data_IF_446048403082
#
_entry.id   IF_446048403082
#
_cell.length_a   1.000
_cell.length_b   1.000
_cell.length_c   1.000
_cell.angle_alpha   90.00
_cell.angle_beta   90.00
_cell.angle_gamma   90.00
#
_symmetry.space_group_name_H-M   'P 1'
#
loop_
_entity.id
_entity.type
_entity.pdbx_description
1 polymer ?
#
# COMPACT_ATOMS: atom_id res chain seq x y z
N UNK A 1 -24.28 -9.06 0.79
CA UNK A 1 -23.07 -9.36 0.22
C UNK A 1 -21.98 -8.73 0.82
N UNK A 2 -21.84 -7.20 0.98
CA UNK A 2 -20.51 -6.63 1.62
C UNK A 2 -20.38 -6.62 2.98
N UNK A 3 -20.94 -7.13 3.75
CA UNK A 3 -21.01 -7.26 4.89
C UNK A 3 -20.28 -8.41 5.33
N UNK A 4 -20.58 -9.55 4.37
CA UNK A 4 -19.77 -10.75 4.39
C UNK A 4 -18.29 -10.83 4.30
N UNK A 5 -18.30 -9.88 3.05
CA UNK A 5 -16.75 -9.85 2.59
C UNK A 5 -16.08 -8.77 3.63
N UNK A 6 -16.74 -7.78 4.17
CA UNK A 6 -15.98 -6.89 5.56
C UNK A 6 -15.37 -8.22 6.72
N UNK A 7 -16.17 -9.17 7.20
CA UNK A 7 -15.80 -10.11 8.09
C UNK A 7 -15.30 -11.00 7.60
N UNK A 8 -15.14 -10.93 6.34
CA UNK A 8 -13.61 -11.91 5.44
C UNK A 8 -12.86 -11.29 5.74
N UNK A 9 -12.32 -9.95 5.36
CA UNK A 9 -10.95 -9.24 5.37
C UNK A 9 -11.06 -9.08 6.73
N UNK A 10 -11.88 -8.72 7.48
CA UNK A 10 -11.02 -8.76 9.02
C UNK A 10 -10.48 -10.42 9.70
N UNK A 11 -11.27 -11.59 9.48
CA UNK A 11 -10.68 -12.51 9.79
C UNK A 11 -9.60 -12.75 8.83
N UNK A 12 -9.07 -12.33 7.84
CA UNK A 12 -7.39 -12.47 7.24
C UNK A 12 -6.91 -11.68 7.34
N UNK A 13 -7.00 -10.41 7.61
CA UNK A 13 -6.27 -9.42 8.41
C UNK A 13 -5.44 -9.96 10.08
N UNK A 14 -7.07 -10.73 10.68
CA UNK A 14 -6.31 -11.09 11.50
C UNK A 14 -5.28 -12.44 11.64
N UNK A 15 -5.12 -13.80 11.02
CA UNK A 15 -5.00 -14.67 10.52
C UNK A 15 -3.55 -14.34 10.03
N UNK A 16 -3.22 -13.22 9.37
CA UNK A 16 -1.64 -12.57 8.73
C UNK A 16 -1.47 -12.64 10.16
N UNK A 17 -2.01 -11.16 11.01
CA UNK A 17 -1.46 -11.23 12.31
C UNK A 17 -1.41 -11.98 13.09
N UNK A 18 -1.55 -13.22 13.38
CA UNK A 18 -0.82 -14.01 14.27
C UNK A 18 -0.47 -14.98 13.49
N UNK A 19 0.52 -15.40 12.07
CA UNK A 19 1.30 -15.91 11.53
C UNK A 19 2.57 -15.13 11.78
N UNK A 20 2.71 -13.83 11.52
CA UNK A 20 3.35 -13.21 11.39
C UNK A 20 4.56 -12.66 12.68
N UNK A 21 5.64 -12.97 12.30
CA UNK A 21 6.49 -13.47 13.72
C UNK A 21 7.58 -12.02 13.79
N UNK A 22 6.74 -11.69 14.76
CA UNK A 22 7.52 -9.79 14.99
C UNK A 22 9.02 -9.86 14.51
N UNK A 23 9.86 -11.02 15.08
CA UNK A 23 11.42 -11.06 15.39
C UNK A 23 12.02 -10.95 13.90
N UNK A 24 11.00 -12.01 13.56
CA UNK A 24 11.28 -11.45 11.88
C UNK A 24 11.17 -10.36 10.96
N UNK A 25 9.78 -9.60 11.44
CA UNK A 25 9.99 -8.26 10.78
C UNK A 25 11.10 -7.19 11.07
N UNK A 26 11.31 -7.25 12.26
CA UNK A 26 12.44 -6.34 12.70
C UNK A 26 13.82 -6.69 12.30
N UNK A 27 14.25 -7.99 11.28
CA UNK A 27 14.75 -8.22 11.11
C UNK A 27 15.34 -7.21 9.44
N UNK A 28 13.57 -7.18 9.13
CA UNK A 28 13.60 -6.68 7.59
C UNK A 28 13.07 -4.87 7.72
N UNK A 29 13.09 -4.36 8.63
CA UNK A 29 12.64 -3.19 9.16
C UNK A 29 13.35 -2.73 8.02
N UNK A 30 14.78 -2.59 7.55
CA UNK A 30 15.37 -1.68 6.83
C UNK A 30 14.94 -1.92 5.59
N UNK A 31 14.76 -3.10 4.68
CA UNK A 31 14.12 -3.34 3.76
C UNK A 31 12.62 -3.07 3.42
N UNK A 32 11.96 -3.45 4.41
CA UNK A 32 10.20 -2.37 4.57
C UNK A 32 9.97 -0.94 4.41
N UNK A 33 11.00 -0.61 5.97
CA UNK A 33 10.91 1.06 5.94
C UNK A 33 11.62 2.04 4.95
N UNK A 34 13.05 1.18 4.79
CA UNK A 34 13.81 2.04 3.40
C UNK A 34 13.63 1.45 2.26
N UNK A 35 13.22 0.41 1.50
CA UNK A 35 13.34 0.18 0.37
C UNK A 35 12.21 0.19 0.00
N UNK A 36 11.25 0.14 0.44
CA UNK A 36 9.64 -0.05 0.77
C UNK A 36 9.16 1.79 0.72
N UNK A 37 9.09 2.41 1.49
CA UNK A 37 9.03 4.04 1.60
C UNK A 37 9.54 4.87 0.10
N UNK A 38 11.07 4.34 0.05
CA UNK A 38 11.55 4.71 -1.18
C UNK A 38 11.07 4.67 -2.42
N UNK A 39 10.18 3.46 -2.76
CA UNK A 39 9.52 2.48 -3.79
C UNK A 39 8.41 3.65 -4.01
N UNK A 40 7.46 3.76 -2.65
CA UNK A 40 6.60 4.15 -2.69
C UNK A 40 6.57 5.96 -2.73
N UNK A 41 7.01 6.40 -2.39
CA UNK A 41 7.36 7.96 -2.36
C UNK A 41 7.68 8.39 -4.22
N UNK A 42 8.74 7.32 -4.42
CA UNK A 42 9.01 7.32 -5.99
C UNK A 42 7.84 6.91 -7.05
N UNK A 43 7.04 5.94 -6.74
CA UNK A 43 5.56 5.88 -7.15
C UNK A 43 4.78 6.80 -7.29
N UNK A 44 4.50 7.46 -6.04
CA UNK A 44 3.73 8.22 -5.71
C UNK A 44 4.21 9.47 -6.51
N UNK A 45 5.29 10.14 -6.95
CA UNK A 45 5.58 11.43 -7.27
C UNK A 45 5.97 10.99 -8.58
N UNK A 46 6.16 10.28 -9.56
CA UNK A 46 5.74 10.14 -11.07
C UNK A 46 4.36 9.31 -11.22
N UNK A 47 3.37 8.98 -10.30
CA UNK A 47 2.60 9.11 -11.10
C UNK A 47 1.38 10.08 -10.97
N UNK A 48 1.66 11.16 -9.75
CA UNK A 48 1.34 12.56 -9.85
C UNK A 48 2.13 13.13 -10.86
N UNK A 49 3.17 13.29 -11.49
CA UNK A 49 3.63 14.16 -12.60
C UNK A 49 3.33 13.59 -14.00
N UNK A 50 2.89 12.25 -14.16
CA UNK A 50 1.73 11.72 -14.83
C UNK A 50 0.59 12.24 -15.31
N UNK A 51 -0.41 12.30 -14.20
CA UNK A 51 -1.57 13.27 -13.85
C UNK A 51 -1.27 14.86 -14.06
N UNK A 52 -0.04 15.36 -13.75
CA UNK A 52 -0.12 16.81 -14.37
C UNK A 52 0.44 17.02 -15.16
N UNK A 53 0.50 15.80 -16.13
CA UNK A 53 1.18 16.19 -17.60
C UNK A 53 -0.31 15.84 -18.27
N UNK A 54 -1.19 15.20 -17.84
CA UNK A 54 -2.38 15.25 -18.46
C UNK A 54 -3.62 16.56 -17.79
N UNK A 55 -2.82 17.32 -17.40
CA UNK A 55 -3.52 18.71 -17.31
C UNK A 55 -4.65 19.16 -15.98
N UNK A 56 -4.47 17.75 -15.45
CA UNK A 56 -5.32 17.69 -13.94
C UNK A 56 -4.57 18.61 -12.97
N UNK A 57 -5.53 19.34 -11.92
CA UNK A 57 -4.95 19.65 -10.36
C UNK A 57 -3.89 18.99 -9.73
N UNK A 58 -2.95 19.10 -9.58
CA UNK A 58 -2.27 18.71 -8.39
C UNK A 58 -2.83 17.85 -6.86
N UNK A 59 -3.47 18.53 -6.42
CA UNK A 59 -4.41 17.85 -5.58
C UNK A 59 -5.07 16.18 -5.76
N UNK A 60 -5.69 16.34 -7.04
CA UNK A 60 -6.26 14.95 -7.82
C UNK A 60 -5.72 14.13 -8.39
N UNK A 61 -4.38 14.46 -8.78
CA UNK A 61 -3.02 14.02 -9.37
C UNK A 61 -2.48 12.99 -8.22
N UNK A 62 -2.33 13.99 -7.24
CA UNK A 62 -1.75 13.44 -6.09
C UNK A 62 -2.56 12.57 -5.08
N UNK A 63 -3.81 12.41 -4.99
CA UNK A 63 -4.65 11.76 -4.13
C UNK A 63 -4.93 10.51 -5.22
N UNK A 64 -4.77 10.19 -6.48
CA UNK A 64 -4.72 9.57 -7.17
C UNK A 64 -3.79 8.37 -7.58
N UNK A 65 -2.58 9.54 -7.35
CA UNK A 65 -1.09 8.34 -7.35
C UNK A 65 -0.27 8.19 -5.92
N UNK A 66 -1.04 8.77 -5.11
CA UNK A 66 -1.11 8.16 -3.49
C UNK A 66 -1.72 6.71 -3.75
N UNK A 67 -2.80 6.67 -4.44
CA UNK A 67 -3.90 5.38 -3.83
C UNK A 67 -3.49 4.70 -4.27
N UNK A 68 -2.83 4.80 -5.99
CA UNK A 68 -2.37 3.34 -7.23
C UNK A 68 -1.04 3.40 -6.41
N UNK A 69 -0.35 3.58 -5.42
CA UNK A 69 1.13 3.46 -4.98
C UNK A 69 0.39 2.20 -3.81
N UNK A 70 -0.18 2.42 -3.37
CA UNK A 70 -0.97 1.32 -2.03
C UNK A 70 -1.25 -0.19 -3.19
N UNK A 71 -0.02 -1.07 -2.47
CA UNK A 71 -0.76 -2.12 -3.00
C UNK A 71 -1.07 -3.11 -2.08
N UNK A 72 -1.86 -4.17 -2.29
CA UNK A 72 -2.86 -5.01 -1.45
C UNK A 72 -2.18 -5.82 -1.17
N UNK A 73 -1.15 -6.28 -0.41
CA UNK A 73 -0.60 -7.32 0.46
C UNK A 73 -1.84 -8.26 0.57
N UNK A 74 -2.65 -7.75 1.29
CA UNK A 74 -3.95 -8.97 1.59
C UNK A 74 -4.29 -9.67 0.36
N UNK A 75 -3.59 -9.04 -0.91
CA UNK A 75 -4.54 -10.04 -2.09
C UNK A 75 -3.83 -10.54 -2.41
N UNK A 76 -2.37 -10.77 -2.97
CA UNK A 76 -1.40 -11.62 -3.61
C UNK A 76 -0.42 -12.20 -2.53
N UNK A 77 -0.38 -12.51 -0.91
CA UNK A 77 -0.18 -13.76 -0.76
C UNK A 77 -1.30 -14.30 0.23
#
# INVERSE_FOLDING_TARGET
ILHVAELGVVMFLFIIGLEMQPSRLWGLRREIFGLGALQVGVCAVLLTLVGLAGGFPIAQSFVAGAGFVLTSTAIVM
#
